data_IF_352887246522
#
_entry.id   IF_352887246522
#
_cell.length_a   1.000
_cell.length_b   1.000
_cell.length_c   1.000
_cell.angle_alpha   90.00
_cell.angle_beta   90.00
_cell.angle_gamma   90.00
#
_symmetry.space_group_name_H-M   'P 1'
#
loop_
_entity.id
_entity.type
_entity.pdbx_description
1 polymer ?
#
# COMPACT_ATOMS: atom_id res chain seq x y z
N UNK A 1 -5.64 34.55 2.41
CA UNK A 1 -4.00 33.45 2.53
C UNK A 1 -4.55 33.46 3.97
N UNK A 2 -4.74 32.27 4.46
CA UNK A 2 -4.71 31.94 6.08
C UNK A 2 -3.26 31.66 6.25
N UNK A 3 -2.50 32.36 6.93
CA UNK A 3 -1.13 32.29 7.67
C UNK A 3 -1.15 31.08 8.64
N UNK A 4 -0.87 29.75 7.89
CA UNK A 4 -0.97 28.32 8.88
C UNK A 4 0.51 29.15 9.40
N UNK A 5 0.16 28.93 10.61
CA UNK A 5 1.39 28.74 12.09
C UNK A 5 1.35 27.59 12.23
N UNK A 6 2.72 27.31 11.44
CA UNK A 6 3.28 25.61 12.09
C UNK A 6 3.42 25.78 13.35
N UNK A 7 2.60 25.43 14.36
CA UNK A 7 3.09 24.98 15.67
C UNK A 7 4.13 23.38 15.90
N UNK A 8 5.31 23.60 15.84
CA UNK A 8 6.25 22.42 16.27
C UNK A 8 5.49 22.20 17.47
N UNK A 9 4.73 20.90 17.64
CA UNK A 9 4.62 20.47 18.85
C UNK A 9 6.07 19.73 19.49
N UNK A 10 5.57 19.86 21.19
CA UNK A 10 7.20 19.79 21.75
C UNK A 10 7.18 18.30 21.72
N UNK A 11 6.33 17.25 21.38
CA UNK A 11 6.87 15.97 21.00
C UNK A 11 6.78 15.64 19.85
N UNK A 12 7.36 14.59 19.79
CA UNK A 12 7.32 13.42 18.22
C UNK A 12 5.80 13.02 18.28
N UNK A 13 5.40 13.31 17.15
CA UNK A 13 3.77 12.37 17.03
C UNK A 13 3.52 10.86 17.08
N UNK A 14 3.15 10.78 18.40
CA UNK A 14 3.47 9.38 19.15
C UNK A 14 2.84 7.95 18.19
N UNK A 15 1.98 8.10 17.09
CA UNK A 15 1.44 6.97 16.58
C UNK A 15 2.32 7.05 15.45
N UNK A 16 2.68 7.94 14.75
CA UNK A 16 3.77 7.63 13.36
C UNK A 16 4.92 6.96 14.53
N UNK A 17 4.89 7.39 15.18
CA UNK A 17 6.95 6.79 16.18
C UNK A 17 6.87 5.46 16.38
N UNK A 18 5.15 5.13 17.16
CA UNK A 18 4.92 3.39 17.09
C UNK A 18 4.75 2.92 15.98
N UNK A 19 4.84 3.30 14.58
CA UNK A 19 4.11 2.88 13.15
C UNK A 19 5.42 2.58 12.88
N UNK A 20 6.65 3.65 12.96
CA UNK A 20 7.70 3.24 12.64
C UNK A 20 8.52 2.47 13.11
N UNK A 21 8.55 2.32 14.72
CA UNK A 21 9.19 1.28 15.31
C UNK A 21 8.58 0.11 15.08
N UNK A 22 7.39 -0.36 15.20
CA UNK A 22 6.93 -1.38 14.96
C UNK A 22 7.02 -1.98 13.31
N UNK A 23 6.91 -1.55 12.45
CA UNK A 23 7.40 -1.93 11.06
C UNK A 23 9.24 -1.96 11.00
N UNK A 24 10.01 -1.41 11.76
CA UNK A 24 11.48 -1.70 11.84
C UNK A 24 11.44 -2.81 12.63
N UNK A 25 10.65 -3.11 13.57
CA UNK A 25 10.78 -4.14 14.63
C UNK A 25 10.76 -5.37 13.52
N UNK A 26 9.60 -5.52 13.11
CA UNK A 26 9.08 -6.65 11.92
C UNK A 26 9.62 -6.74 10.86
N UNK A 27 10.37 -6.06 10.58
CA UNK A 27 11.49 -6.37 8.99
C UNK A 27 13.00 -6.51 9.75
N UNK A 28 13.25 -6.38 10.91
CA UNK A 28 14.25 -6.79 11.92
C UNK A 28 14.22 -8.44 11.80
N UNK A 29 13.06 -8.92 12.64
CA UNK A 29 12.26 -10.13 12.49
C UNK A 29 12.02 -10.89 11.40
N UNK A 30 11.83 -10.28 9.88
CA UNK A 30 11.62 -10.98 8.49
C UNK A 30 13.41 -11.10 8.47
N UNK A 31 14.07 -10.09 8.35
CA UNK A 31 15.77 -10.26 8.22
C UNK A 31 16.50 -11.55 8.78
N UNK A 32 16.17 -11.43 10.09
CA UNK A 32 16.45 -12.45 11.03
C UNK A 32 16.05 -13.58 11.36
N UNK A 33 15.36 -14.18 10.83
CA UNK A 33 14.10 -15.02 11.05
C UNK A 33 13.59 -16.03 10.01
N UNK A 34 13.47 -15.16 8.63
CA UNK A 34 12.45 -15.80 7.60
C UNK A 34 12.81 -17.08 7.34
N UNK A 35 14.22 -17.32 6.78
CA UNK A 35 14.80 -18.31 6.20
C UNK A 35 13.80 -19.70 6.89
N UNK A 36 14.17 -19.41 8.44
CA UNK A 36 13.47 -20.65 9.76
C UNK A 36 12.15 -20.74 9.38
N UNK A 37 11.83 -19.62 9.73
CA UNK A 37 9.85 -19.45 10.09
C UNK A 37 9.12 -19.08 8.99
N UNK A 38 9.50 -18.37 7.30
CA UNK A 38 8.88 -17.98 6.65
C UNK A 38 7.82 -16.82 6.54
N UNK A 39 8.46 -15.87 7.89
CA UNK A 39 7.88 -14.55 8.28
C UNK A 39 6.83 -14.03 7.21
N UNK A 40 7.85 -13.42 6.04
CA UNK A 40 7.27 -12.42 5.03
C UNK A 40 6.05 -13.60 4.55
N UNK A 41 6.13 -15.20 4.32
CA UNK A 41 5.42 -15.72 3.38
C UNK A 41 3.75 -15.70 3.99
N UNK A 42 4.27 -15.41 5.55
CA UNK A 42 2.73 -15.77 6.55
C UNK A 42 2.28 -14.34 7.17
N UNK A 43 2.73 -13.02 6.41
CA UNK A 43 2.18 -11.72 7.15
C UNK A 43 1.94 -11.30 6.15
N UNK A 44 2.39 -11.54 4.59
CA UNK A 44 1.70 -10.55 3.08
C UNK A 44 0.65 -11.58 2.62
N UNK A 45 -0.28 -10.20 1.66
CA UNK A 45 -1.76 -10.37 1.27
C UNK A 45 -1.48 -11.14 0.22
N UNK A 46 -2.17 -12.51 0.52
CA UNK A 46 -2.47 -13.73 -0.53
C UNK A 46 -3.25 -13.63 -1.33
N UNK A 47 -3.57 -13.45 -2.74
CA UNK A 47 -4.56 -13.18 -3.54
C UNK A 47 -5.85 -14.37 -2.99
N UNK A 48 -6.70 -13.88 -3.12
CA UNK A 48 -8.24 -15.33 -2.82
C UNK A 48 -8.51 -15.64 -4.07
N UNK A 49 -8.37 -17.05 -4.44
CA UNK A 49 -8.50 -17.84 -5.32
C UNK A 49 -9.55 -18.83 -5.53
N UNK A 50 -10.06 -18.45 -6.71
CA UNK A 50 -11.20 -20.32 -6.90
C UNK A 50 -10.92 -21.27 -6.77
N UNK A 51 -12.22 -21.89 -5.98
CA UNK A 51 -11.09 -23.66 -5.55
C UNK A 51 -10.73 -24.17 -7.19
N UNK A 52 -11.59 -24.22 -7.76
CA UNK A 52 -10.78 -24.81 -8.84
C UNK A 52 -9.52 -24.33 -9.52
N UNK A 53 -9.00 -23.02 -9.61
CA UNK A 53 -7.51 -22.72 -9.67
C UNK A 53 -6.59 -22.85 -8.69
N UNK A 54 -6.99 -23.38 -7.30
CA UNK A 54 -6.65 -23.72 -6.60
C UNK A 54 -6.20 -25.37 -6.56
N UNK A 55 -6.92 -26.23 -7.13
CA UNK A 55 -6.83 -27.53 -7.51
C UNK A 55 -5.88 -27.47 -8.36
N UNK A 56 -5.90 -26.66 -9.72
CA UNK A 56 -5.25 -27.09 -10.61
C UNK A 56 -3.67 -26.46 -10.34
N UNK A 57 -3.43 -25.64 -9.73
CA UNK A 57 -2.34 -25.32 -8.99
C UNK A 57 -1.17 -26.01 -8.35
N UNK A 58 -2.34 -27.02 -7.48
CA UNK A 58 -1.46 -27.69 -6.05
C UNK A 58 -1.17 -29.15 -6.99
N UNK A 59 -1.74 -29.58 -8.32
CA UNK A 59 -1.38 -30.42 -9.26
C UNK A 59 -0.63 -30.48 -10.33
N UNK A 60 -0.01 -28.34 -10.28
CA UNK A 60 0.87 -28.51 -11.30
C UNK A 60 2.29 -28.18 -10.82
N UNK A 61 3.25 -29.32 -11.26
CA UNK A 61 4.73 -29.50 -10.63
C UNK A 61 5.05 -28.28 -10.92
N UNK A 62 5.52 -27.50 -10.27
CA UNK A 62 6.48 -26.09 -9.96
C UNK A 62 5.76 -24.72 -9.40
N UNK A 63 4.25 -24.89 -9.71
CA UNK A 63 3.45 -23.77 -8.63
C UNK A 63 2.92 -24.21 -7.22
N UNK A 64 3.96 -25.01 -6.53
CA UNK A 64 3.08 -25.68 -5.53
C UNK A 64 3.46 -24.67 -3.64
N UNK A 65 3.88 -23.50 -4.47
CA UNK A 65 4.48 -22.57 -2.85
C UNK A 65 3.40 -21.84 -2.59
N UNK A 66 2.06 -22.13 -2.80
CA UNK A 66 0.59 -21.48 -2.37
C UNK A 66 0.35 -21.55 -1.17
N UNK A 67 0.75 -20.34 -0.43
CA UNK A 67 0.18 -20.50 1.67
C UNK A 67 -1.42 -20.24 1.52
N UNK A 68 -2.02 -19.65 0.35
CA UNK A 68 -3.24 -19.22 0.75
C UNK A 68 -3.71 -17.68 1.52
N UNK A 69 -4.73 -17.42 0.99
CA UNK A 69 -5.21 -16.38 1.86
C UNK A 69 -5.48 -16.62 3.18
N UNK A 70 -5.68 -16.13 4.16
CA UNK A 70 -5.71 -15.86 5.45
C UNK A 70 -6.49 -14.80 6.20
N UNK A 71 -7.47 -14.40 6.74
CA UNK A 71 -8.11 -13.39 7.23
C UNK A 71 -7.44 -11.97 7.72
N UNK A 72 -6.31 -12.49 8.91
CA UNK A 72 -5.36 -11.77 9.38
C UNK A 72 -4.67 -10.80 8.44
N UNK A 73 -4.24 -11.19 7.38
CA UNK A 73 -3.01 -10.64 6.22
C UNK A 73 -3.72 -9.21 5.95
N UNK A 74 -4.76 -9.17 5.71
CA UNK A 74 -5.58 -7.86 5.88
C UNK A 74 -5.02 -6.77 6.61
N UNK A 75 -4.21 -7.43 7.94
CA UNK A 75 -4.08 -6.19 8.69
C UNK A 75 -2.50 -6.48 8.97
N UNK A 76 -1.84 -7.49 8.65
CA UNK A 76 -0.57 -8.08 8.96
C UNK A 76 0.38 -7.48 7.97
N UNK A 77 -0.05 -7.76 6.94
CA UNK A 77 0.93 -7.23 5.44
C UNK A 77 1.23 -5.54 5.51
N UNK A 78 0.52 -4.78 5.92
CA UNK A 78 0.66 -2.88 6.29
C UNK A 78 2.16 -3.35 7.03
N UNK A 79 2.66 -4.32 7.78
CA UNK A 79 3.96 -3.90 8.31
C UNK A 79 4.60 -4.89 8.10
N UNK A 80 4.72 -5.91 6.65
CA UNK A 80 5.63 -6.93 5.94
C UNK A 80 6.39 -5.72 4.99
N UNK A 81 7.72 -6.03 4.82
CA UNK A 81 8.38 -4.89 3.93
C UNK A 81 9.62 -5.79 3.51
N UNK A 82 10.22 -5.86 2.30
CA UNK A 82 11.16 -6.12 1.39
C UNK A 82 12.58 -5.81 1.95
N UNK A 83 13.53 -5.59 0.49
CA UNK A 83 14.68 -4.73 0.60
C UNK A 83 14.67 -3.76 1.91
N UNK A 84 15.72 -3.41 1.77
CA UNK A 84 15.89 -1.98 2.65
C UNK A 84 15.57 -0.47 1.89
N UNK A 85 15.78 -0.45 1.03
CA UNK A 85 15.44 0.77 0.62
C UNK A 85 13.21 0.54 0.48
N UNK A 86 12.82 -0.70 0.22
CA UNK A 86 11.45 -0.56 0.45
C UNK A 86 11.31 0.40 1.98
N UNK A 87 11.45 -0.56 2.67
CA UNK A 87 11.29 0.15 4.34
C UNK A 87 11.86 1.42 4.54
N UNK A 88 12.93 2.07 4.01
CA UNK A 88 13.46 3.29 4.12
C UNK A 88 12.89 3.68 3.58
N UNK A 89 12.14 3.90 1.93
CA UNK A 89 11.13 4.82 1.33
C UNK A 89 10.04 5.22 2.44
N UNK A 90 9.35 3.86 2.68
CA UNK A 90 7.94 4.03 3.62
C UNK A 90 7.84 4.51 4.93
N UNK A 91 9.06 4.46 5.86
CA UNK A 91 8.97 5.35 7.22
C UNK A 91 9.99 6.58 6.45
N UNK A 92 10.65 7.04 5.78
CA UNK A 92 10.65 8.04 6.09
C UNK A 92 9.38 9.11 5.14
N UNK A 93 8.39 8.63 4.36
CA UNK A 93 7.48 9.00 3.93
C UNK A 93 5.91 8.90 4.79
N UNK A 94 5.95 8.34 5.62
CA UNK A 94 5.24 8.04 7.11
C UNK A 94 5.97 9.29 7.73
N UNK A 95 7.24 9.04 8.07
CA UNK A 95 7.69 10.57 9.15
C UNK A 95 7.30 11.57 8.19
N UNK A 96 7.95 11.97 7.36
CA UNK A 96 7.46 13.01 6.65
C UNK A 96 6.31 13.65 6.40
N UNK A 97 5.30 12.77 5.97
CA UNK A 97 4.24 13.65 6.10
C UNK A 97 2.76 13.29 6.77
N UNK A 98 3.23 11.39 7.53
CA UNK A 98 2.14 11.17 8.39
C UNK A 98 2.38 12.29 9.63
N UNK A 99 3.77 12.73 10.11
CA UNK A 99 3.98 13.65 10.94
C UNK A 99 2.91 15.00 11.50
N UNK A 100 2.49 15.59 9.83
CA UNK A 100 1.54 16.65 9.58
C UNK A 100 0.70 16.31 9.74
N UNK A 101 -0.03 15.31 9.01
CA UNK A 101 -1.54 14.87 9.50
C UNK A 101 -2.12 14.44 10.75
N UNK A 102 -0.74 13.62 11.71
CA UNK A 102 -0.93 13.49 12.59
C UNK A 102 -0.99 14.85 14.11
N UNK A 103 -0.95 15.69 13.47
CA UNK A 103 -0.46 16.71 14.41
C UNK A 103 -1.67 17.89 13.96
N UNK A 104 -2.28 17.61 12.93
CA UNK A 104 -3.61 18.30 12.24
C UNK A 104 -4.40 17.49 12.69
N UNK A 105 -4.87 16.16 12.95
CA UNK A 105 -5.86 15.43 13.60
C UNK A 105 -5.86 15.07 14.80
N UNK A 106 -4.46 14.95 15.44
CA UNK A 106 -4.45 14.27 16.76
C UNK A 106 -3.99 12.68 16.62
N UNK A 107 -3.76 11.64 17.55
CA UNK A 107 -3.11 10.30 17.35
C UNK A 107 -4.20 9.46 17.29
N UNK A 108 -5.46 9.60 17.58
CA UNK A 108 -7.07 8.87 17.56
C UNK A 108 -7.20 8.82 15.88
N UNK A 109 -7.26 10.17 15.45
CA UNK A 109 -7.72 9.81 14.08
C UNK A 109 -6.93 9.84 13.19
N UNK A 110 -5.84 10.03 13.47
CA UNK A 110 -4.71 9.37 12.39
C UNK A 110 -4.43 8.10 12.45
N UNK A 111 -4.64 7.73 13.50
CA UNK A 111 -4.48 5.66 13.87
C UNK A 111 -5.48 5.06 12.51
N UNK A 112 -6.70 5.61 12.90
CA UNK A 112 -7.99 5.30 12.51
C UNK A 112 -7.74 5.47 10.67
N UNK A 113 -7.36 6.68 10.68
CA UNK A 113 -7.15 7.00 8.69
C UNK A 113 -6.14 6.04 8.58
N UNK A 114 -5.48 5.91 8.78
CA UNK A 114 -3.80 4.88 8.54
C UNK A 114 -4.38 3.64 8.28
N UNK A 115 -4.95 3.39 9.15
CA UNK A 115 -5.28 1.05 9.39
C UNK A 115 -6.80 1.90 8.17
N UNK A 116 -7.64 2.50 8.16
CA UNK A 116 -8.87 2.63 7.25
C UNK A 116 -8.07 2.50 5.55
N UNK A 117 -6.93 3.50 5.32
CA UNK A 117 -6.17 3.46 3.96
C UNK A 117 -5.65 2.19 4.06
N UNK A 118 -5.07 1.24 4.49
CA UNK A 118 -4.76 -0.16 4.81
C UNK A 118 -5.33 -1.08 4.19
N UNK A 119 -6.69 -1.04 5.15
CA UNK A 119 -8.00 -2.34 4.40
C UNK A 119 -8.37 -1.34 3.19
N UNK A 120 -8.15 -0.47 2.31
CA UNK A 120 -9.09 -0.14 1.37
C UNK A 120 -8.03 -0.45 0.57
N UNK A 121 -6.49 -0.39 0.67
CA UNK A 121 -5.39 -0.74 -0.34
C UNK A 121 -5.53 -2.76 -0.22
N UNK A 122 -6.08 -3.05 0.98
CA UNK A 122 -6.14 -4.76 0.88
C UNK A 122 -7.44 -4.90 0.20
N UNK A 123 -8.41 -4.29 0.37
CA UNK A 123 -9.84 -4.61 -0.39
C UNK A 123 -9.29 -4.11 -2.08
N UNK A 124 -9.02 -3.33 -2.25
CA UNK A 124 -8.74 -2.85 -3.84
C UNK A 124 -7.89 -3.93 -4.51
N UNK A 125 -6.67 -4.53 -4.12
CA UNK A 125 -5.49 -5.18 -4.28
C UNK A 125 -6.41 -7.26 -4.72
N UNK A 126 -6.98 -7.31 -3.43
CA UNK A 126 -7.63 -8.91 -3.42
C UNK A 126 -8.90 -8.63 -4.49
N UNK A 127 -9.76 -7.52 -4.67
CA UNK A 127 -10.16 -7.50 -5.99
C UNK A 127 -9.55 -7.54 -6.99
N UNK A 128 -8.98 -6.68 -7.58
CA UNK A 128 -7.67 -6.98 -8.25
C UNK A 128 -7.43 -8.37 -9.13
N UNK A 129 -6.65 -9.03 -8.11
CA UNK A 129 -6.21 -10.41 -8.19
C UNK A 129 -7.01 -11.24 -8.11
N UNK A 130 -8.38 -11.24 -7.94
CA UNK A 130 -9.48 -11.91 -7.85
C UNK A 130 -9.79 -12.45 -9.12
N UNK A 131 -10.05 -10.90 -10.03
CA UNK A 131 -10.30 -11.14 -11.24
C UNK A 131 -9.15 -11.45 -11.82
N UNK A 132 -8.10 -11.57 -11.56
CA UNK A 132 -6.69 -12.13 -12.44
C UNK A 132 -6.39 -13.69 -12.06
N UNK A 133 -7.17 -14.02 -11.29
CA UNK A 133 -7.67 -15.65 -11.18
C UNK A 133 -8.15 -16.05 -11.67
N UNK A 134 -9.88 -15.33 -11.49
CA UNK A 134 -10.85 -15.53 -12.76
C UNK A 134 -10.32 -15.68 -14.27
N UNK A 135 -9.72 -14.85 -14.64
CA UNK A 135 -9.17 -14.97 -15.89
C UNK A 135 -8.26 -15.96 -16.59
N UNK A 136 -7.20 -16.52 -15.56
CA UNK A 136 -6.52 -17.45 -15.29
C UNK A 136 -6.85 -18.44 -15.62
N UNK A 137 -7.55 -18.80 -14.66
CA UNK A 137 -8.84 -19.89 -14.67
C UNK A 137 -9.82 -20.16 -16.16
N UNK A 138 -10.02 -19.09 -16.11
CA UNK A 138 -10.80 -19.14 -17.89
C UNK A 138 -10.05 -19.79 -18.86
N UNK A 139 -8.43 -19.05 -19.19
CA UNK A 139 -7.46 -19.37 -20.14
C UNK A 139 -7.29 -20.71 -20.26
N UNK A 140 -6.66 -21.42 -18.80
CA UNK A 140 -6.69 -22.49 -18.31
C UNK A 140 -7.45 -23.87 -18.69
N UNK A 141 -9.30 -23.56 -18.89
CA UNK A 141 -9.99 -24.13 -18.87
C UNK A 141 -10.13 -24.08 -20.68
N UNK A 142 -10.10 -23.42 -21.10
CA UNK A 142 -10.14 -22.89 -22.62
C UNK A 142 -8.74 -23.83 -23.41
N UNK A 143 -7.80 -24.04 -22.92
CA UNK A 143 -6.70 -24.30 -23.30
C UNK A 143 -5.32 -24.33 -22.72
N UNK A 144 -5.13 -25.50 -21.65
CA UNK A 144 -3.76 -25.52 -20.53
C UNK A 144 -2.75 -24.93 -21.67
N UNK A 145 -2.25 -25.71 -22.84
CA UNK A 145 -0.92 -24.97 -23.17
C UNK A 145 -1.48 -23.60 -23.75
N UNK A 146 -2.18 -22.43 -23.43
CA UNK A 146 -2.38 -21.31 -23.96
C UNK A 146 -0.78 -20.63 -23.03
N UNK A 147 -0.16 -19.44 -24.30
CA UNK A 147 1.00 -19.18 -23.68
C UNK A 147 0.30 -17.84 -23.12
N UNK A 148 -0.42 -17.64 -22.49
CA UNK A 148 -0.76 -16.18 -21.59
C UNK A 148 -0.93 -16.47 -20.24
N UNK A 149 -1.08 -18.01 -20.47
CA UNK A 149 -0.72 -18.86 -18.64
C UNK A 149 0.27 -18.45 -18.11
N UNK A 150 1.56 -18.07 -18.68
CA UNK A 150 2.36 -17.93 -17.94
C UNK A 150 2.77 -16.32 -17.56
N UNK A 151 2.48 -15.37 -18.76
CA UNK A 151 1.57 -14.13 -18.32
C UNK A 151 0.91 -13.90 -16.85
N UNK A 152 -0.23 -14.49 -17.05
CA UNK A 152 -1.27 -14.42 -16.27
C UNK A 152 -0.61 -15.23 -14.80
N UNK A 153 -0.21 -16.07 -14.55
CA UNK A 153 0.71 -16.43 -13.29
C UNK A 153 1.66 -15.09 -12.96
N UNK A 154 2.20 -14.60 -13.56
CA UNK A 154 3.61 -13.80 -13.25
C UNK A 154 2.84 -12.52 -12.98
N UNK A 155 1.39 -12.24 -13.64
CA UNK A 155 0.70 -10.92 -12.69
C UNK A 155 0.07 -11.20 -11.34
N UNK A 156 0.09 -12.56 -10.92
CA UNK A 156 -0.32 -12.57 -9.88
C UNK A 156 0.82 -12.28 -8.23
N UNK A 157 0.22 -11.84 -7.49
CA UNK A 157 1.11 -10.59 -6.42
C UNK A 157 0.74 -10.82 -5.55
N UNK A 158 1.51 -11.18 -4.68
CA UNK A 158 1.25 -10.97 -2.67
C UNK A 158 1.36 -9.08 -2.74
N UNK A 159 0.65 -8.51 -1.65
CA UNK A 159 0.97 -7.40 -1.12
C UNK A 159 1.76 -7.38 -0.06
N UNK A 160 2.97 -6.17 0.32
CA UNK A 160 3.36 -6.54 1.54
C UNK A 160 3.94 -4.57 1.49
N UNK A 161 3.85 -4.47 2.55
CA UNK A 161 4.24 -2.94 2.75
C UNK A 161 3.18 -2.09 3.74
N UNK A 162 3.30 -1.07 4.19
CA UNK A 162 2.94 0.34 4.68
C UNK A 162 2.54 0.75 3.63
N UNK A 163 3.12 1.16 2.20
CA UNK A 163 2.90 2.22 0.82
C UNK A 163 1.32 1.60 0.89
N UNK A 164 0.51 1.16 1.00
CA UNK A 164 -1.07 0.96 0.44
C UNK A 164 -1.64 2.67 1.60
N UNK A 165 -1.03 2.41 3.01
CA UNK A 165 -1.42 3.32 3.69
C UNK A 165 -1.05 4.98 3.84
N UNK A 166 0.13 4.80 3.16
CA UNK A 166 1.02 6.08 2.98
C UNK A 166 0.60 6.73 1.73
N UNK A 167 0.30 5.72 0.57
CA UNK A 167 -0.99 6.59 -0.29
C UNK A 167 -1.81 7.03 0.14
N UNK A 168 -3.20 6.93 1.07
CA UNK A 168 -3.99 7.32 1.50
C UNK A 168 -3.22 8.50 2.26
N UNK A 169 -2.00 8.60 3.28
CA UNK A 169 -1.44 9.85 3.46
C UNK A 169 -1.16 10.82 2.69
N UNK A 170 -0.84 10.41 1.52
CA UNK A 170 -0.14 11.40 0.58
C UNK A 170 -1.27 11.86 0.15
N UNK A 171 -2.40 10.96 -0.64
CA UNK A 171 -3.94 11.71 -0.81
C UNK A 171 -4.43 12.87 0.23
N UNK A 172 -4.14 12.00 1.42
CA UNK A 172 -4.44 13.13 2.56
C UNK A 172 -4.00 14.77 2.63
N UNK A 173 -2.72 14.69 2.10
CA UNK A 173 -1.65 15.56 2.38
C UNK A 173 -1.74 16.75 1.05
N UNK A 174 -2.55 15.85 0.00
CA UNK A 174 -2.34 16.82 -1.29
C UNK A 174 -3.86 17.41 -1.20
N UNK A 175 -4.73 16.92 -0.60
CA UNK A 175 -6.15 17.53 -0.27
C UNK A 175 -6.05 18.72 0.53
N UNK A 176 -5.92 18.28 2.18
CA UNK A 176 -5.68 19.36 2.53
C UNK A 176 -4.35 20.42 2.47
N UNK A 177 -3.06 20.36 1.91
CA UNK A 177 -1.44 21.47 1.55
C UNK A 177 -1.99 21.05 0.12
N UNK A 178 -2.06 21.00 -1.03
CA UNK A 178 -2.33 21.40 -2.30
C UNK A 178 -1.30 22.05 -2.81
N UNK A 179 -1.29 23.00 -2.66
CA UNK A 179 0.12 23.83 -3.06
C UNK A 179 1.37 23.87 -2.19
N UNK A 180 1.59 22.95 -1.38
CA UNK A 180 3.18 22.52 -0.37
C UNK A 180 4.08 22.24 -1.71
N UNK A 181 5.12 23.09 -1.90
CA UNK A 181 6.07 22.82 -2.28
C UNK A 181 7.26 21.74 -1.89
N UNK A 182 7.51 20.71 -2.63
CA UNK A 182 8.33 19.08 -2.53
C UNK A 182 9.36 19.34 -3.41
N UNK A 183 10.68 18.96 -2.70
CA UNK A 183 11.53 18.62 -3.40
C UNK A 183 12.51 17.25 -3.71
N UNK A 184 11.70 16.69 -4.68
CA UNK A 184 11.93 15.71 -5.44
C UNK A 184 13.73 15.19 -5.36
N UNK A 185 14.84 14.47 -5.28
CA UNK A 185 15.78 14.20 -4.39
C UNK A 185 16.85 14.64 -5.92
N UNK A 186 16.23 14.80 -7.21
CA UNK A 186 17.03 15.20 -8.55
C UNK A 186 16.00 16.15 -9.87
N UNK A 187 14.87 16.57 -8.77
CA UNK A 187 14.09 17.24 -9.76
C UNK A 187 14.29 18.66 -8.86
N UNK A 188 15.60 19.49 -9.51
CA UNK A 188 15.67 20.80 -8.97
C UNK A 188 14.55 22.05 -9.33
N UNK A 189 13.21 21.76 -9.48
CA UNK A 189 12.23 22.42 -9.21
C UNK A 189 11.50 21.55 -8.32
N UNK A 190 10.66 22.94 -7.47
CA UNK A 190 9.89 22.04 -6.35
C UNK A 190 8.57 21.75 -7.24
N UNK A 191 8.19 20.41 -6.82
CA UNK A 191 6.80 20.20 -7.11
C UNK A 191 5.84 20.26 -5.96
N UNK A 192 4.69 20.98 -6.76
CA UNK A 192 3.56 20.72 -5.89
C UNK A 192 2.75 19.49 -5.37
N UNK A 193 2.57 19.56 -3.83
CA UNK A 193 2.13 18.12 -3.21
C UNK A 193 0.79 17.82 -4.21
N UNK A 194 -0.31 18.27 -4.64
CA UNK A 194 -1.18 17.85 -5.50
C UNK A 194 -0.90 17.27 -6.87
N UNK A 195 0.22 17.99 -7.80
CA UNK A 195 1.08 17.26 -8.90
C UNK A 195 2.14 16.27 -8.89
N UNK A 196 2.48 16.20 -7.39
CA UNK A 196 3.30 14.81 -7.23
C UNK A 196 2.26 13.67 -7.13
N UNK A 197 1.12 13.61 -6.34
CA UNK A 197 0.66 12.68 -5.69
C UNK A 197 -0.24 12.20 -7.25
N UNK A 198 -0.84 12.85 -8.10
CA UNK A 198 -1.70 12.64 -9.01
C UNK A 198 -0.76 12.09 -10.46
N UNK A 199 0.63 12.49 -10.06
CA UNK A 199 1.97 11.59 -10.99
C UNK A 199 2.11 10.21 -10.65
N UNK A 200 1.97 10.50 -9.03
CA UNK A 200 2.39 8.89 -8.28
C UNK A 200 1.32 7.74 -9.02
N UNK A 201 0.04 8.50 -8.55
CA UNK A 201 -1.33 7.73 -9.01
C UNK A 201 -1.42 7.33 -10.21
N UNK A 202 -0.70 8.34 -11.33
CA UNK A 202 -0.92 7.65 -12.70
C UNK A 202 0.05 6.91 -13.22
N UNK A 203 1.67 6.52 -12.49
CA UNK A 203 2.20 5.63 -12.34
C UNK A 203 1.88 4.61 -11.84
N UNK A 204 1.20 4.21 -10.92
CA UNK A 204 0.64 2.90 -10.18
C UNK A 204 -0.55 2.67 -11.31
N UNK A 205 -1.28 3.28 -12.06
CA UNK A 205 -2.68 3.05 -12.73
C UNK A 205 -1.83 2.34 -13.51
N UNK A 206 -0.68 2.81 -14.72
CA UNK A 206 -0.45 2.31 -15.78
C UNK A 206 0.62 1.38 -15.27
N UNK A 207 1.31 0.99 -14.51
CA UNK A 207 2.53 0.17 -13.56
C UNK A 207 1.42 -1.15 -13.49
N UNK A 208 0.41 -1.06 -13.04
CA UNK A 208 -0.66 -2.19 -12.75
C UNK A 208 -1.21 -2.82 -13.74
N UNK A 209 -1.26 -1.65 -14.67
CA UNK A 209 -2.11 -2.51 -16.14
C UNK A 209 -0.58 -3.26 -17.01
N UNK A 210 0.40 -2.71 -16.94
CA UNK A 210 1.93 -3.10 -17.81
C UNK A 210 2.71 -4.74 -17.22
N UNK A 211 2.42 -4.86 -16.07
CA UNK A 211 2.73 -5.91 -16.01
C UNK A 211 4.13 -6.61 -16.23
N UNK A 212 4.60 -5.74 -16.15
CA UNK A 212 6.06 -5.89 -16.44
C UNK A 212 7.28 -6.76 -15.80
N UNK A 213 7.82 -7.74 -16.08
CA UNK A 213 8.11 -8.74 -15.74
C UNK A 213 9.59 -8.28 -14.74
N UNK A 214 9.46 -9.13 -13.29
CA UNK A 214 10.16 -8.34 -12.97
C UNK A 214 9.74 -7.24 -11.35
N UNK A 215 8.55 -6.38 -12.11
CA UNK A 215 7.78 -5.32 -11.05
C UNK A 215 7.44 -6.02 -9.91
N UNK A 216 7.48 -6.01 -8.98
CA UNK A 216 7.21 -6.40 -7.67
C UNK A 216 6.28 -5.47 -6.81
N UNK A 217 5.69 -4.25 -7.18
CA UNK A 217 5.15 -3.11 -6.78
C UNK A 217 3.66 -3.87 -6.55
N UNK A 218 3.09 -3.37 -5.58
CA UNK A 218 1.37 -4.01 -5.47
C UNK A 218 1.01 -2.60 -5.80
N UNK A 219 0.52 -2.22 -7.08
CA UNK A 219 0.20 -0.39 -8.07
C UNK A 219 -1.42 -0.53 -7.36
N UNK A 220 -2.24 -1.55 -7.32
CA UNK A 220 -3.92 -1.84 -6.95
C UNK A 220 -3.81 -1.29 -5.40
N UNK A 221 -2.47 -1.83 -4.70
CA UNK A 221 -2.92 -1.65 -3.24
C UNK A 221 -2.89 -0.21 -3.28
N UNK A 222 -1.85 0.48 -4.03
CA UNK A 222 -1.40 1.66 -3.74
C UNK A 222 -2.74 2.96 -3.89
N UNK A 223 -3.24 2.51 -5.25
CA UNK A 223 -4.75 3.04 -5.87
C UNK A 223 -5.76 3.15 -4.31
N UNK A 224 -5.97 1.99 -4.14
CA UNK A 224 -6.83 1.57 -3.28
C UNK A 224 -6.92 2.63 -1.80
N UNK A 225 -5.61 2.28 -1.59
CA UNK A 225 -4.62 3.22 -0.08
C UNK A 225 -5.31 4.72 -0.53
N UNK A 226 -5.03 5.15 -1.80
CA UNK A 226 -4.82 6.76 -2.14
C UNK A 226 -6.65 6.69 -2.33
N UNK A 227 -7.27 6.26 -2.62
CA UNK A 227 -9.24 6.86 -3.03
C UNK A 227 -9.51 6.31 -1.51
N UNK A 228 -9.24 5.58 -1.00
CA UNK A 228 -9.66 5.67 0.59
C UNK A 228 -9.28 6.49 1.39
N UNK A 229 -8.24 6.92 1.28
CA UNK A 229 -7.50 8.43 2.28
C UNK A 229 -7.91 9.47 1.60
N UNK A 230 -8.73 9.36 0.22
CA UNK A 230 -9.31 10.91 -0.22
C UNK A 230 -10.66 11.25 0.30
N UNK A 231 -11.29 9.78 0.31
CA UNK A 231 -12.45 9.80 0.10
C UNK A 231 -12.59 10.64 1.61
N UNK A 232 -11.83 9.72 3.33
CA UNK A 232 -12.08 9.77 4.16
C UNK A 232 -11.82 11.13 4.19
N UNK A 233 -10.42 12.21 3.77
CA UNK A 233 -10.41 13.38 3.96
C UNK A 233 -11.64 14.39 3.39
N UNK A 234 -11.87 13.83 2.12
CA UNK A 234 -12.94 14.83 2.01
C UNK A 234 -14.42 14.59 2.62
N UNK A 235 -14.43 13.33 3.22
CA UNK A 235 -15.55 13.13 4.16
C UNK A 235 -15.44 14.20 5.55
N UNK A 236 -14.57 14.31 5.90
CA UNK A 236 -13.51 15.02 7.58
C UNK A 236 -13.84 16.01 7.35
N UNK A 237 -13.63 16.90 6.37
CA UNK A 237 -13.79 18.32 5.48
C UNK A 237 -14.41 18.94 5.73
N UNK A 238 -15.86 18.14 5.17
CA UNK A 238 -16.84 18.58 5.08
C UNK A 238 -17.71 18.54 6.23
N UNK A 239 -17.65 17.90 7.20
CA UNK A 239 -18.42 17.84 8.39
C UNK A 239 -17.63 18.60 9.63
N UNK A 240 -16.42 19.28 9.38
CA UNK A 240 -15.75 19.45 10.39
C UNK A 240 -15.25 21.15 10.28
N UNK A 241 -16.22 22.06 9.47
CA UNK A 241 -15.97 23.43 9.48
C UNK A 241 -15.34 24.14 10.22
N UNK A 242 -15.37 23.85 11.74
CA UNK A 242 -14.93 24.61 13.19
C UNK A 242 -14.04 24.42 13.27
N UNK A 243 -12.66 23.31 12.83
CA UNK A 243 -11.61 22.31 13.58
C UNK A 243 -10.76 22.66 12.62
N UNK A 244 -11.15 22.25 11.17
CA UNK A 244 -9.93 22.49 9.74
C UNK A 244 -9.62 23.71 9.25
N UNK A 245 -9.75 25.25 9.80
CA UNK A 245 -9.31 26.37 9.63
C UNK A 245 -9.30 27.25 10.49
#
# INVERSE_FOLDING_TARGET
MSDFKYYRPNNFPPIVKNLIIINVLVWIAQQMFDQQYHITEKIALYPIMPQQLKEIILRSPGLTDYYGFHPYQIATHMFAHGPLYHILFNMFALWMFGRILENVWGPKKFLLFYLACGVGSAACHLLIQYLRCQELLHVFQANPSDPRIQSLLGALSTAVGASGAIMGIFAAFAYLFPNTELYIMFIPIPIKAKWAVIGMAAIDLFGGFANMSGDNIAHFAHLGGAVTGFILVLIWNKTNRRTFY
#
